data_IF_288968077546
#
_entry.id   IF_288968077546
#
_cell.length_a   1.000
_cell.length_b   1.000
_cell.length_c   1.000
_cell.angle_alpha   90.00
_cell.angle_beta   90.00
_cell.angle_gamma   90.00
#
_symmetry.space_group_name_H-M   'P 1'
#
loop_
_entity.id
_entity.type
_entity.pdbx_description
1 polymer ?
#
# COMPACT_ATOMS: atom_id res chain seq x y z
N UNK A 1 -4.68 -23.67 -28.13
CA UNK A 1 -5.62 -23.58 -28.99
C UNK A 1 -4.69 -24.25 -30.30
N UNK A 2 -4.90 -25.67 -30.84
CA UNK A 2 -4.73 -26.19 -31.85
C UNK A 2 -4.73 -25.15 -33.28
N UNK A 3 -3.90 -25.52 -34.10
CA UNK A 3 -4.33 -24.30 -35.37
C UNK A 3 -5.32 -25.03 -35.89
N UNK A 4 -5.83 -26.36 -36.34
CA UNK A 4 -6.95 -27.16 -36.97
C UNK A 4 -8.56 -26.39 -36.60
N UNK A 5 -8.23 -26.03 -35.18
CA UNK A 5 -9.30 -25.70 -34.76
C UNK A 5 -9.65 -24.38 -34.49
N UNK A 6 -8.76 -23.40 -34.79
CA UNK A 6 -8.93 -21.83 -35.04
C UNK A 6 -8.89 -21.60 -36.40
N UNK A 7 -8.32 -22.24 -37.45
CA UNK A 7 -8.61 -21.44 -38.91
C UNK A 7 -10.32 -21.67 -39.62
N UNK A 8 -10.43 -20.21 -39.92
CA UNK A 8 -11.59 -20.56 -40.56
C UNK A 8 -12.77 -19.97 -39.90
N UNK A 9 -12.60 -19.55 -38.73
CA UNK A 9 -13.27 -19.95 -36.73
C UNK A 9 -13.16 -18.39 -36.65
N UNK A 10 -14.47 -17.75 -36.32
CA UNK A 10 -14.87 -16.95 -35.60
C UNK A 10 -13.94 -16.81 -34.38
N UNK A 11 -12.74 -15.20 -34.33
CA UNK A 11 -12.06 -15.14 -33.16
C UNK A 11 -12.68 -15.40 -31.65
N UNK A 12 -13.54 -14.94 -31.58
CA UNK A 12 -14.35 -14.36 -30.57
C UNK A 12 -15.11 -15.96 -29.67
N UNK A 13 -15.30 -16.70 -31.00
CA UNK A 13 -15.66 -18.50 -30.72
C UNK A 13 -14.79 -19.57 -30.38
N UNK A 14 -13.33 -18.95 -30.56
CA UNK A 14 -11.78 -19.59 -30.40
C UNK A 14 -11.74 -19.00 -29.24
N UNK A 15 -11.81 -17.60 -28.74
CA UNK A 15 -11.19 -17.31 -27.99
C UNK A 15 -12.55 -17.18 -26.42
N UNK A 16 -13.15 -17.76 -26.61
CA UNK A 16 -14.57 -18.20 -25.65
C UNK A 16 -14.55 -17.51 -24.50
N UNK A 17 -13.38 -18.48 -23.56
CA UNK A 17 -13.09 -18.34 -22.29
C UNK A 17 -12.57 -16.73 -21.70
N UNK A 18 -12.49 -15.62 -23.25
CA UNK A 18 -12.21 -14.72 -22.69
C UNK A 18 -13.56 -13.84 -22.56
N UNK A 19 -13.53 -12.49 -21.74
CA UNK A 19 -14.27 -11.85 -21.50
C UNK A 19 -14.59 -10.97 -22.92
N UNK A 20 -16.21 -11.58 -23.54
CA UNK A 20 -15.95 -10.89 -24.73
C UNK A 20 -15.84 -9.73 -25.59
N UNK A 21 -17.08 -9.01 -24.42
CA UNK A 21 -16.62 -7.07 -24.71
C UNK A 21 -15.28 -6.54 -24.67
N UNK A 22 -14.94 -7.23 -23.73
CA UNK A 22 -13.14 -6.54 -23.64
C UNK A 22 -12.23 -6.79 -24.81
N UNK A 23 -12.68 -7.91 -25.36
CA UNK A 23 -11.69 -8.17 -26.50
C UNK A 23 -12.37 -7.83 -27.69
N UNK A 24 -13.54 -7.56 -28.30
CA UNK A 24 -14.74 -6.92 -29.06
C UNK A 24 -13.78 -5.80 -29.33
N UNK A 25 -13.79 -4.98 -27.66
CA UNK A 25 -13.05 -3.52 -27.89
C UNK A 25 -11.87 -3.54 -28.64
N UNK A 26 -11.13 -4.22 -27.48
CA UNK A 26 -9.51 -4.11 -28.13
C UNK A 26 -9.24 -4.49 -29.77
N UNK A 27 -9.97 -5.60 -30.70
CA UNK A 27 -9.85 -5.56 -31.77
C UNK A 27 -10.83 -4.49 -32.22
N UNK A 28 -11.44 -3.76 -31.96
CA UNK A 28 -12.45 -2.70 -33.17
C UNK A 28 -10.91 -1.31 -32.45
N UNK A 29 -10.44 -0.90 -31.59
CA UNK A 29 -9.60 -0.17 -30.77
C UNK A 29 -8.67 -0.78 -32.65
N UNK A 30 -7.59 -1.54 -32.44
CA UNK A 30 -6.46 -1.75 -33.04
C UNK A 30 -6.86 -1.51 -34.18
N UNK A 31 -8.19 -2.13 -35.47
CA UNK A 31 -8.66 -2.22 -36.55
C UNK A 31 -8.99 -0.06 -36.67
N UNK A 32 -9.22 0.75 -35.36
CA UNK A 32 -9.25 1.97 -35.71
C UNK A 32 -8.53 3.39 -35.60
N UNK A 33 -7.79 2.75 -34.74
CA UNK A 33 -6.54 3.44 -34.90
C UNK A 33 -5.66 2.99 -35.38
N UNK A 34 -5.10 2.00 -36.00
CA UNK A 34 -4.00 1.47 -36.75
C UNK A 34 -1.97 1.20 -35.83
N UNK A 35 -2.66 1.55 -34.74
CA UNK A 35 -1.60 1.41 -33.40
C UNK A 35 -1.41 0.03 -32.61
N UNK A 36 -0.14 -0.35 -32.81
CA UNK A 36 0.19 -1.98 -31.31
C UNK A 36 -0.58 -1.32 -30.20
N UNK A 37 -1.72 -2.22 -29.87
CA UNK A 37 -2.09 -2.32 -28.62
C UNK A 37 -1.05 -3.50 -27.77
N UNK A 38 -0.62 -2.91 -26.48
CA UNK A 38 -0.13 -3.96 -25.65
C UNK A 38 -0.86 -4.20 -24.23
N UNK A 39 -1.42 -5.44 -24.10
CA UNK A 39 -2.28 -6.01 -22.68
C UNK A 39 -1.47 -6.44 -21.57
N UNK A 40 -1.01 -6.27 -20.58
CA UNK A 40 -1.25 -6.98 -19.72
C UNK A 40 -1.92 -7.91 -19.12
N UNK A 41 -2.17 -9.45 -19.12
CA UNK A 41 -3.76 -10.04 -18.91
C UNK A 41 -2.78 -10.99 -18.01
N UNK A 42 -3.83 -11.89 -17.18
CA UNK A 42 -3.84 -12.71 -16.15
C UNK A 42 -4.81 -14.07 -16.28
N UNK A 43 -4.67 -15.24 -16.56
CA UNK A 43 -5.00 -16.21 -17.08
C UNK A 43 -5.36 -17.33 -15.97
N UNK A 44 -6.05 -18.22 -15.44
CA UNK A 44 -5.75 -19.41 -15.10
C UNK A 44 -6.48 -20.72 -15.80
N UNK A 45 -5.20 -21.45 -15.75
CA UNK A 45 -4.80 -22.47 -16.34
C UNK A 45 -5.81 -23.71 -15.66
N UNK A 46 -6.17 -24.66 -16.44
CA UNK A 46 -6.96 -25.99 -16.04
C UNK A 46 -6.00 -26.45 -14.77
N UNK A 47 -4.89 -26.78 -14.30
CA UNK A 47 -4.05 -26.84 -13.19
C UNK A 47 -4.58 -26.06 -12.18
N UNK A 48 -5.69 -24.56 -12.21
CA UNK A 48 -5.54 -23.68 -11.06
C UNK A 48 -4.38 -23.07 -10.95
N UNK A 49 -3.36 -22.89 -11.86
CA UNK A 49 -2.19 -22.17 -11.68
C UNK A 49 -2.24 -20.59 -12.35
N UNK A 50 -1.83 -19.95 -11.86
CA UNK A 50 -2.45 -18.22 -12.56
C UNK A 50 -0.79 -18.05 -13.41
N UNK A 51 -1.33 -17.78 -14.58
CA UNK A 51 -0.26 -17.64 -15.67
C UNK A 51 -0.82 -15.91 -16.13
N UNK A 52 0.79 -15.09 -16.80
CA UNK A 52 0.74 -13.80 -17.05
C UNK A 52 1.35 -13.47 -18.35
N UNK A 53 0.32 -12.79 -19.21
CA UNK A 53 0.46 -12.88 -20.70
C UNK A 53 0.56 -11.41 -20.78
N UNK A 54 1.93 -11.26 -21.99
CA UNK A 54 1.85 -10.05 -22.40
C UNK A 54 1.24 -10.41 -23.92
N UNK A 55 0.19 -9.92 -24.09
CA UNK A 55 -0.91 -9.85 -25.41
C UNK A 55 -0.48 -8.48 -26.59
N UNK A 56 0.16 -8.64 -27.57
CA UNK A 56 0.14 -7.47 -28.49
C UNK A 56 -0.10 -7.56 -29.83
N UNK A 57 -1.60 -6.93 -30.20
CA UNK A 57 -2.54 -6.51 -31.08
C UNK A 57 -1.48 -5.84 -32.16
N UNK A 58 -0.74 -6.37 -33.06
CA UNK A 58 -0.48 -5.63 -34.10
C UNK A 58 -1.17 -5.24 -35.23
N UNK A 59 -1.70 -4.06 -35.57
CA UNK A 59 -2.42 -3.92 -36.68
C UNK A 59 -1.49 -3.99 -38.18
N UNK A 60 -1.91 -4.79 -39.61
CA UNK A 60 -1.82 -5.27 -40.36
C UNK A 60 -2.51 -4.08 -41.68
N UNK A 61 -1.62 -3.40 -42.32
CA UNK A 61 -2.10 -2.49 -43.35
C UNK A 61 -1.83 -3.15 -44.76
N UNK A 62 -2.80 -2.56 -45.50
CA UNK A 62 -3.07 -3.14 -47.08
C UNK A 62 -1.85 -2.27 -47.88
N UNK A 63 -1.06 -2.63 -48.54
CA UNK A 63 -0.47 -1.66 -49.61
C UNK A 63 -0.64 -1.40 -50.32
N UNK A 64 -2.21 -1.46 -50.64
CA UNK A 64 -2.37 -0.68 -51.80
C UNK A 64 -3.22 0.92 -51.29
N UNK A 65 -4.01 0.47 -50.20
CA UNK A 65 -5.56 0.79 -49.43
C UNK A 65 -4.51 1.93 -48.56
N UNK A 66 -3.27 1.61 -47.74
CA UNK A 66 -3.01 1.61 -46.44
C UNK A 66 -4.46 1.60 -44.77
N UNK A 67 -5.29 0.89 -45.30
CA UNK A 67 -6.22 0.68 -44.37
C UNK A 67 -6.12 -0.78 -43.66
N UNK A 68 -5.91 -0.65 -42.30
CA UNK A 68 -5.76 -2.02 -41.41
C UNK A 68 -6.93 -3.37 -42.15
N UNK A 69 -6.21 -4.20 -42.96
CA UNK A 69 -6.93 -5.47 -42.90
C UNK A 69 -7.29 -6.65 -42.14
N UNK A 70 -5.92 -6.59 -41.05
CA UNK A 70 -5.45 -7.60 -40.66
C UNK A 70 -5.21 -7.21 -39.23
N UNK A 71 -5.48 -8.29 -37.93
CA UNK A 71 -4.81 -8.10 -37.03
C UNK A 71 -3.66 -8.81 -36.58
N UNK A 72 -2.80 -9.34 -36.38
CA UNK A 72 -1.90 -10.43 -35.61
C UNK A 72 -1.84 -10.00 -33.90
N UNK A 73 -2.11 -10.79 -33.57
CA UNK A 73 -2.69 -11.11 -32.11
C UNK A 73 -1.34 -12.15 -31.90
N UNK A 74 -0.60 -11.61 -31.12
CA UNK A 74 1.10 -12.66 -30.30
C UNK A 74 0.85 -12.58 -29.17
N UNK A 75 0.54 -13.44 -27.98
CA UNK A 75 0.65 -13.90 -26.68
C UNK A 75 2.01 -14.89 -26.46
N UNK A 76 2.67 -13.63 -25.20
CA UNK A 76 3.97 -14.25 -25.02
C UNK A 76 3.67 -14.59 -23.35
N UNK A 77 4.05 -15.67 -22.62
CA UNK A 77 3.82 -16.19 -21.46
C UNK A 77 4.90 -15.97 -20.98
N UNK A 78 4.46 -14.82 -19.60
CA UNK A 78 5.96 -14.19 -19.29
C UNK A 78 5.94 -14.85 -17.66
N UNK A 79 4.79 -15.83 -17.34
CA UNK A 79 4.89 -16.42 -16.43
C UNK A 79 6.06 -16.49 -15.08
N UNK A 80 7.04 -16.97 -16.18
CA UNK A 80 8.62 -17.24 -14.87
C UNK A 80 9.24 -15.94 -14.97
N UNK A 81 8.98 -15.20 -15.65
CA UNK A 81 9.54 -13.59 -16.02
C UNK A 81 9.04 -13.10 -14.67
N UNK A 82 7.48 -12.78 -14.57
CA UNK A 82 6.95 -11.58 -13.35
C UNK A 82 7.53 -13.24 -12.13
N UNK A 83 6.85 -14.32 -11.88
CA UNK A 83 7.30 -14.74 -10.98
C UNK A 83 8.90 -15.14 -9.93
N UNK A 84 9.83 -15.02 -10.83
CA UNK A 84 11.49 -14.46 -10.80
C UNK A 84 11.77 -13.18 -10.83
N UNK A 85 10.69 -12.05 -10.84
CA UNK A 85 10.75 -10.69 -10.49
C UNK A 85 10.12 -10.62 -8.82
N UNK A 86 9.11 -11.61 -8.46
CA UNK A 86 8.56 -11.46 -7.42
C UNK A 86 9.56 -11.96 -6.46
N UNK A 87 10.55 -13.05 -7.25
CA UNK A 87 10.92 -13.53 -6.18
C UNK A 87 12.24 -12.97 -5.61
N UNK A 88 13.10 -12.44 -6.59
CA UNK A 88 14.07 -11.08 -6.48
C UNK A 88 13.70 -10.11 -5.47
N UNK A 89 12.64 -9.57 -5.74
CA UNK A 89 12.23 -8.28 -4.87
C UNK A 89 11.66 -9.21 -3.47
N UNK A 90 11.28 -10.00 -3.43
CA UNK A 90 11.40 -10.97 -1.77
C UNK A 90 12.47 -10.94 -0.98
N UNK A 91 13.38 -11.35 -1.97
CA UNK A 91 14.84 -11.58 -1.34
C UNK A 91 15.29 -10.46 -0.89
N UNK A 92 15.31 -9.50 -1.66
CA UNK A 92 15.83 -7.77 -1.37
C UNK A 92 14.83 -7.36 -0.38
N UNK A 93 13.88 -7.95 0.03
CA UNK A 93 12.70 -7.08 0.88
C UNK A 93 13.59 -8.23 2.19
N UNK A 94 13.48 -9.43 2.16
CA UNK A 94 13.95 -10.19 3.33
C UNK A 94 15.93 -9.95 3.76
N UNK A 95 16.42 -9.81 2.63
CA UNK A 95 17.93 -9.35 2.66
C UNK A 95 18.06 -7.63 3.35
N UNK A 96 17.29 -6.79 3.33
CA UNK A 96 17.07 -5.78 3.77
C UNK A 96 16.82 -5.60 5.42
N UNK A 97 15.22 -6.75 5.72
CA UNK A 97 15.31 -6.98 7.00
C UNK A 97 16.31 -7.88 7.98
N UNK A 98 16.85 -8.72 6.98
CA UNK A 98 18.47 -9.37 7.83
C UNK A 98 19.65 -8.51 7.82
N UNK A 99 19.63 -7.16 7.48
CA UNK A 99 20.69 -5.95 7.39
C UNK A 99 20.17 -5.57 8.78
N UNK A 100 18.91 -5.45 9.22
CA UNK A 100 17.84 -4.74 9.86
C UNK A 100 17.46 -5.27 11.05
N UNK A 101 17.87 -6.89 11.02
CA UNK A 101 17.36 -7.39 12.43
C UNK A 101 18.15 -7.48 13.76
N UNK A 102 19.70 -6.67 13.83
CA UNK A 102 20.03 -6.64 14.97
C UNK A 102 19.50 -5.24 15.35
N UNK A 103 18.85 -4.35 14.81
CA UNK A 103 18.02 -2.93 15.28
C UNK A 103 16.54 -3.36 15.78
N UNK A 104 16.10 -4.28 14.80
CA UNK A 104 14.51 -5.02 15.39
C UNK A 104 14.52 -5.93 16.46
N UNK A 105 15.78 -6.33 16.53
CA UNK A 105 15.97 -7.53 18.07
C UNK A 105 16.29 -6.30 18.86
N UNK A 106 16.62 -5.19 18.93
CA UNK A 106 16.66 -4.60 19.96
C UNK A 106 15.72 -3.43 19.83
N UNK A 107 14.55 -3.33 19.04
CA UNK A 107 13.59 -2.48 19.43
C UNK A 107 12.27 -3.35 20.05
N UNK A 108 12.49 -4.63 20.04
CA UNK A 108 11.54 -5.62 20.78
C UNK A 108 12.21 -6.05 22.02
N UNK A 109 13.53 -6.00 22.00
CA UNK A 109 14.18 -6.20 23.31
C UNK A 109 13.78 -5.66 24.67
N UNK A 110 13.73 -3.72 23.73
CA UNK A 110 13.64 -3.30 24.99
C UNK A 110 11.93 -2.60 25.55
N UNK A 111 10.83 -3.14 24.48
CA UNK A 111 9.69 -3.68 25.39
C UNK A 111 9.56 -4.48 26.22
N UNK A 112 10.33 -5.38 25.78
CA UNK A 112 10.22 -6.82 26.82
C UNK A 112 11.56 -6.86 28.38
N UNK A 113 11.87 -5.76 27.88
CA UNK A 113 12.91 -5.63 29.59
C UNK A 113 12.38 -4.74 30.38
N UNK A 114 10.96 -3.41 29.82
CA UNK A 114 10.41 -2.82 30.45
C UNK A 114 9.36 -3.68 30.96
N UNK A 115 8.74 -4.34 30.98
CA UNK A 115 7.54 -5.50 30.74
C UNK A 115 8.31 -6.36 32.11
N UNK A 116 9.61 -6.97 31.95
CA UNK A 116 10.33 -7.77 32.47
C UNK A 116 10.24 -6.58 33.87
N UNK A 117 10.68 -6.17 33.82
CA UNK A 117 11.18 -4.79 35.27
C UNK A 117 10.32 -4.57 36.21
N UNK A 118 8.68 -4.28 35.62
CA UNK A 118 7.92 -3.77 35.44
C UNK A 118 7.04 -5.44 36.47
N UNK A 119 7.41 -6.73 35.82
CA UNK A 119 6.67 -7.33 36.47
C UNK A 119 7.48 -8.30 37.38
N UNK A 120 8.39 -7.98 37.74
CA UNK A 120 9.84 -8.35 38.83
C UNK A 120 9.43 -6.94 39.83
N UNK A 121 9.08 -5.82 39.80
CA UNK A 121 8.83 -4.50 40.62
C UNK A 121 7.85 -5.07 41.61
N UNK A 122 6.72 -5.54 40.83
CA UNK A 122 4.95 -5.99 41.48
C UNK A 122 5.44 -7.37 41.86
N UNK A 123 6.53 -8.42 41.87
CA UNK A 123 6.04 -9.37 42.69
C UNK A 123 7.37 -9.27 43.48
N UNK A 124 8.09 -7.95 43.30
CA UNK A 124 8.52 -7.68 45.02
C UNK A 124 7.75 -7.30 46.00
N UNK A 125 7.31 -6.11 45.26
CA UNK A 125 6.41 -5.62 46.18
C UNK A 125 5.52 -6.78 47.24
N UNK A 126 4.81 -7.35 45.97
CA UNK A 126 3.92 -8.77 46.78
C UNK A 126 4.49 -9.69 47.75
N UNK A 127 5.99 -9.81 47.42
CA UNK A 127 6.43 -10.58 48.62
C UNK A 127 7.02 -9.73 50.41
N UNK A 128 6.96 -8.16 49.71
CA UNK A 128 7.57 -7.47 50.97
C UNK A 128 6.43 -7.32 51.94
N UNK A 129 4.71 -7.75 51.48
CA UNK A 129 3.52 -7.07 51.92
C UNK A 129 3.30 -5.71 51.46
N UNK A 130 3.43 -5.41 50.85
CA UNK A 130 4.04 -3.46 50.60
C UNK A 130 2.31 -3.09 49.76
N UNK A 131 1.30 -4.16 49.50
CA UNK A 131 0.31 -3.86 49.17
C UNK A 131 -1.06 -3.59 49.97
N UNK A 132 -0.79 -2.88 51.13
CA UNK A 132 -1.45 -2.39 52.14
C UNK A 132 -1.75 -1.10 52.27
N UNK A 133 -1.69 -0.38 51.40
CA UNK A 133 -2.20 1.13 51.29
C UNK A 133 -3.08 1.60 49.79
N UNK A 134 -3.83 2.70 49.79
CA UNK A 134 -4.58 3.44 48.93
C UNK A 134 -3.37 3.60 47.88
N UNK A 135 -2.05 4.54 48.29
CA UNK A 135 -1.00 3.63 47.22
C UNK A 135 -0.64 2.94 46.37
N UNK A 136 -0.78 2.22 47.03
CA UNK A 136 -0.66 0.81 46.64
C UNK A 136 -1.20 0.38 45.27
N UNK A 137 -2.64 0.94 44.72
CA UNK A 137 -3.42 0.56 43.97
C UNK A 137 -3.20 1.67 42.80
N UNK A 138 -2.45 2.91 42.88
CA UNK A 138 -2.04 3.90 41.76
C UNK A 138 -1.06 3.13 41.16
N UNK A 139 0.22 2.64 41.60
CA UNK A 139 1.29 1.98 41.31
C UNK A 139 1.19 0.85 40.95
N UNK A 140 -0.27 -0.43 41.12
CA UNK A 140 0.12 -1.23 40.31
C UNK A 140 -0.86 -0.59 38.97
N UNK A 141 -1.30 0.42 38.86
CA UNK A 141 -2.46 0.50 38.10
C UNK A 141 -1.38 1.02 36.85
N UNK A 142 -0.45 1.68 37.62
CA UNK A 142 0.41 2.33 36.60
C UNK A 142 1.78 1.36 36.04
N UNK A 143 2.30 0.39 37.21
CA UNK A 143 2.78 -0.97 36.34
C UNK A 143 2.14 -1.63 35.05
N UNK A 144 1.20 -2.01 35.66
CA UNK A 144 0.13 -2.85 34.70
C UNK A 144 -0.19 -2.17 33.33
N UNK A 145 -0.40 -0.97 33.59
CA UNK A 145 -0.17 -0.10 31.81
C UNK A 145 0.52 0.04 31.50
N UNK A 146 1.95 0.15 31.91
CA UNK A 146 3.48 0.20 31.48
C UNK A 146 3.73 -1.35 30.52
N UNK A 147 3.25 -2.19 31.26
CA UNK A 147 3.05 -3.86 30.66
C UNK A 147 2.30 -3.50 29.63
N UNK A 148 0.89 -3.35 29.54
CA UNK A 148 0.00 -3.53 28.43
C UNK A 148 0.33 -2.49 27.54
N UNK A 149 0.95 -1.25 27.50
CA UNK A 149 1.69 -0.82 26.67
C UNK A 149 2.50 -0.62 25.32
N UNK A 150 3.55 -1.59 26.55
CA UNK A 150 5.08 -2.09 26.29
C UNK A 150 4.43 -3.57 25.38
N UNK A 151 3.50 -4.26 25.61
CA UNK A 151 3.44 -5.62 25.19
C UNK A 151 2.31 -4.82 24.01
N UNK A 152 1.42 -4.08 23.54
CA UNK A 152 0.48 -3.48 22.22
C UNK A 152 1.87 -2.95 21.44
N UNK A 153 3.15 -2.34 22.15
CA UNK A 153 4.28 -2.00 21.18
C UNK A 153 5.03 -2.89 20.35
N UNK A 154 5.65 -4.28 21.26
CA UNK A 154 5.68 -5.49 20.91
C UNK A 154 5.01 -6.01 19.74
N UNK A 155 3.82 -5.71 19.40
CA UNK A 155 2.69 -6.65 18.92
C UNK A 155 3.05 -5.75 17.41
N UNK A 156 2.55 -4.04 17.61
CA UNK A 156 2.60 -3.04 16.89
C UNK A 156 4.47 -3.55 15.75
N UNK A 157 5.14 -3.57 16.25
CA UNK A 157 6.36 -4.27 15.62
C UNK A 157 6.97 -5.35 15.00
N UNK A 158 5.75 -6.84 15.43
CA UNK A 158 6.32 -7.74 15.28
C UNK A 158 4.87 -7.64 13.64
N UNK A 159 4.00 -7.05 13.94
CA UNK A 159 3.06 -6.96 12.83
C UNK A 159 3.51 -6.26 11.54
N UNK A 160 4.06 -4.90 12.04
CA UNK A 160 4.48 -3.93 10.97
C UNK A 160 5.78 -4.86 9.90
N UNK A 161 6.70 -5.86 10.59
CA UNK A 161 7.47 -6.93 10.30
C UNK A 161 6.83 -7.33 9.39
N UNK A 162 5.89 -8.15 9.91
CA UNK A 162 5.03 -9.26 8.69
C UNK A 162 4.37 -8.23 7.71
N UNK A 163 3.78 -7.10 7.69
CA UNK A 163 3.25 -6.61 6.78
C UNK A 163 4.62 -5.69 5.70
N UNK A 164 5.51 -6.08 6.43
CA UNK A 164 6.93 -5.69 5.35
C UNK A 164 7.36 -6.78 4.67
N UNK A 165 7.64 -7.84 4.92
CA UNK A 165 7.82 -9.07 4.91
C UNK A 165 6.94 -9.83 3.94
N UNK A 166 5.71 -9.67 4.15
CA UNK A 166 4.60 -10.15 3.08
C UNK A 166 4.36 -9.05 1.96
N UNK A 167 4.96 -9.67 0.83
CA UNK A 167 3.84 -9.77 -0.79
C UNK A 167 2.69 -10.43 -0.54
N UNK A 168 2.20 -9.70 -0.13
CA UNK A 168 0.81 -10.24 -0.71
C UNK A 168 0.58 -9.72 -2.25
N UNK A 169 0.44 -11.02 -2.91
CA UNK A 169 -0.24 -10.59 -4.50
C UNK A 169 -2.14 -10.11 -4.10
N UNK A 170 -2.04 -9.46 -3.49
CA UNK A 170 -3.43 -8.80 -3.82
C UNK A 170 -3.48 -9.06 -5.38
N UNK A 171 -5.38 -9.55 -5.73
CA UNK A 171 -5.53 -9.22 -6.94
C UNK A 171 -5.25 -7.61 -7.70
N UNK A 172 -5.11 -7.14 -8.54
CA UNK A 172 -5.37 -6.23 -8.99
C UNK A 172 -5.98 -5.78 -9.62
N UNK A 173 -7.08 -5.35 -9.54
CA UNK A 173 -8.76 -5.13 -10.69
C UNK A 173 -8.66 -3.78 -10.16
N UNK A 174 -9.62 -3.08 -11.17
CA UNK A 174 -10.39 -1.93 -11.66
C UNK A 174 -10.64 -1.40 -10.72
N UNK A 175 -9.87 -0.44 -10.00
CA UNK A 175 -10.34 0.07 -8.39
C UNK A 175 -11.07 1.48 -8.69
N UNK A 176 -12.02 1.88 -8.01
CA UNK A 176 -12.37 3.05 -7.37
C UNK A 176 -11.29 3.82 -6.14
N UNK A 177 -10.71 4.66 -6.37
CA UNK A 177 -9.55 5.15 -5.23
C UNK A 177 -10.56 5.95 -4.50
N UNK A 178 -11.47 6.68 -5.23
CA UNK A 178 -12.75 7.24 -4.11
C UNK A 178 -13.88 6.83 -3.41
N UNK A 179 -14.32 5.56 -3.37
CA UNK A 179 -14.36 4.86 -2.21
C UNK A 179 -13.03 4.33 -1.13
N UNK A 180 -11.98 3.91 -2.01
CA UNK A 180 -10.85 3.93 -0.97
C UNK A 180 -10.79 4.62 -0.11
N UNK A 181 -10.78 6.00 -0.49
CA UNK A 181 -10.42 7.01 0.31
C UNK A 181 -11.43 7.47 1.36
N UNK A 182 -12.80 7.42 0.76
CA UNK A 182 -13.66 7.58 1.87
C UNK A 182 -13.73 6.27 2.75
N UNK A 183 -13.62 5.09 2.53
CA UNK A 183 -13.39 4.11 3.71
C UNK A 183 -12.46 3.84 4.49
N UNK A 184 -10.96 4.02 4.03
CA UNK A 184 -9.80 4.98 4.90
C UNK A 184 -10.67 5.89 5.92
N UNK A 185 -10.59 6.93 5.69
CA UNK A 185 -11.20 8.48 6.27
C UNK A 185 -12.41 7.77 7.00
N UNK A 186 -12.98 7.04 6.98
CA UNK A 186 -14.02 6.64 8.10
C UNK A 186 -13.49 6.01 8.94
N UNK A 187 -12.83 5.11 8.67
CA UNK A 187 -11.93 4.10 9.91
C UNK A 187 -11.24 4.98 10.66
N UNK A 188 -10.41 6.11 9.95
CA UNK A 188 -9.50 6.72 10.90
C UNK A 188 -10.78 8.54 12.07
N UNK A 189 -11.67 8.69 11.18
CA UNK A 189 -12.67 9.60 11.80
C UNK A 189 -13.54 8.72 13.09
N UNK A 190 -13.60 7.53 13.26
CA UNK A 190 -14.25 6.41 14.41
C UNK A 190 -12.98 6.65 15.20
N UNK A 191 -11.72 6.68 14.93
CA UNK A 191 -11.25 5.87 15.65
C UNK A 191 -10.60 7.21 16.72
N UNK A 192 -10.39 8.26 16.19
CA UNK A 192 -9.89 9.54 17.18
C UNK A 192 -11.39 10.63 17.08
N UNK A 193 -12.45 9.97 16.94
CA UNK A 193 -13.86 11.15 17.79
C UNK A 193 -13.50 11.83 19.01
N UNK A 194 -13.16 12.47 19.19
CA UNK A 194 -12.77 13.33 20.50
C UNK A 194 -11.29 14.24 20.33
N UNK A 195 -11.25 13.90 19.46
CA UNK A 195 -9.78 14.79 19.04
C UNK A 195 -9.86 15.85 18.63
N UNK A 196 -9.36 17.08 19.03
CA UNK A 196 -9.30 18.69 18.31
C UNK A 196 -8.62 18.41 16.73
N UNK A 197 -9.22 17.85 15.88
CA UNK A 197 -8.93 17.57 14.61
C UNK A 197 -9.81 17.78 13.48
N UNK A 198 -10.09 18.85 12.61
CA UNK A 198 -10.84 19.16 11.60
C UNK A 198 -10.57 17.93 10.32
N UNK A 199 -11.32 17.18 10.15
CA UNK A 199 -11.29 16.07 9.35
C UNK A 199 -11.83 16.68 8.10
N UNK A 200 -11.38 17.01 6.60
CA UNK A 200 -11.65 17.13 5.27
C UNK A 200 -11.74 16.10 4.16
N UNK A 201 -12.75 16.08 3.74
CA UNK A 201 -12.14 14.50 2.49
C UNK A 201 -12.95 14.96 1.27
N UNK A 202 -12.21 15.33 0.25
CA UNK A 202 -12.55 15.93 -1.10
C UNK A 202 -12.30 14.85 -2.19
N UNK A 203 -13.42 14.34 -3.39
CA UNK A 203 -13.15 13.21 -4.16
C UNK A 203 -13.82 14.13 -4.97
N UNK A 204 -12.92 14.35 -5.97
CA UNK A 204 -13.30 14.51 -7.36
C UNK A 204 -14.42 13.66 -8.40
N UNK A 205 -15.60 14.17 -8.92
CA UNK A 205 -16.55 13.56 -9.26
C UNK A 205 -16.09 12.84 -10.85
N UNK A 206 -15.04 13.15 -11.71
CA UNK A 206 -14.38 12.17 -12.88
C UNK A 206 -13.49 11.65 -12.50
N UNK A 207 -13.53 10.39 -11.52
CA UNK A 207 -12.10 9.46 -11.49
C UNK A 207 -11.75 8.88 -12.12
N UNK A 208 -11.10 8.42 -13.28
CA UNK A 208 -10.91 7.30 -13.89
C UNK A 208 -10.33 6.12 -13.04
N UNK A 209 -11.09 4.72 -12.81
CA UNK A 209 -10.24 3.56 -11.99
C UNK A 209 -8.60 3.82 -12.56
N UNK A 210 -8.60 3.06 -11.16
CA UNK A 210 -6.87 2.44 -11.09
C UNK A 210 -6.69 0.60 -10.72
N UNK A 211 -5.86 0.28 -11.63
CA UNK A 211 -5.28 -0.69 -11.37
C UNK A 211 -4.49 -1.19 -10.17
N UNK A 212 -5.18 -1.56 -8.98
CA UNK A 212 -4.93 -1.59 -7.55
C UNK A 212 -5.66 -2.62 -7.02
N UNK A 213 -4.87 -3.40 -5.80
CA UNK A 213 -5.32 -3.54 -4.85
C UNK A 213 -5.76 -2.72 -3.80
N UNK A 214 -7.04 -2.65 -3.72
CA UNK A 214 -7.88 -1.55 -2.92
C UNK A 214 -7.28 -1.46 -1.23
N UNK A 215 -7.46 -2.31 -0.97
CA UNK A 215 -6.62 -3.34 0.38
C UNK A 215 -5.27 -2.22 0.87
N UNK A 216 -4.62 -2.82 -0.03
CA UNK A 216 -2.60 -2.08 0.10
C UNK A 216 -2.77 -0.46 0.05
N UNK A 217 -3.69 0.01 -1.40
CA UNK A 217 -4.06 1.29 -1.16
C UNK A 217 -4.73 2.00 0.23
N UNK A 218 -5.47 1.45 0.82
CA UNK A 218 -6.29 1.98 1.96
C UNK A 218 -5.32 1.95 3.18
N UNK A 219 -4.54 0.58 3.21
CA UNK A 219 -3.58 0.66 4.40
C UNK A 219 -2.66 1.78 4.11
N UNK A 220 -2.17 2.34 2.96
CA UNK A 220 -0.88 3.06 2.65
C UNK A 220 -1.76 4.03 3.01
N UNK A 221 -2.99 4.87 2.72
CA UNK A 221 -3.86 5.79 3.29
C UNK A 221 -3.96 6.39 4.61
N UNK A 222 -4.59 5.51 4.98
CA UNK A 222 -4.75 4.98 6.15
C UNK A 222 -2.99 5.44 7.38
N UNK A 223 -2.06 4.84 6.97
CA UNK A 223 -0.37 5.50 7.58
C UNK A 223 -0.01 6.05 7.14
N UNK A 224 -0.41 7.20 6.42
CA UNK A 224 0.14 8.61 5.96
C UNK A 224 -0.82 9.18 7.05
N UNK A 225 -2.29 9.01 7.41
CA UNK A 225 -3.16 9.51 7.76
C UNK A 225 -3.21 9.53 9.64
N UNK A 226 -2.83 8.45 9.49
CA UNK A 226 -2.50 7.97 11.04
C UNK A 226 -0.63 9.25 11.42
N UNK A 227 0.05 9.08 10.78
CA UNK A 227 0.83 10.05 10.29
C UNK A 227 0.82 11.43 10.68
N UNK A 228 -0.17 11.63 9.96
CA UNK A 228 -0.22 13.56 9.80
C UNK A 228 -1.13 13.38 11.10
N UNK A 229 -1.91 12.72 11.73
CA UNK A 229 -2.29 12.78 13.05
C UNK A 229 -1.84 12.69 14.59
N UNK A 230 -0.64 12.28 14.55
CA UNK A 230 0.28 12.32 15.43
C UNK A 230 1.31 13.45 15.15
N UNK A 231 1.36 14.49 13.60
CA UNK A 231 2.06 15.52 13.66
C UNK A 231 1.13 16.68 13.88
N UNK A 232 -0.13 16.34 14.62
CA UNK A 232 -1.20 17.76 15.35
C UNK A 232 -1.02 17.61 16.88
N UNK A 233 -0.04 17.41 17.53
CA UNK A 233 -0.74 17.15 18.79
C UNK A 233 -1.83 18.42 19.34
N UNK A 234 -1.49 19.46 18.86
CA UNK A 234 -2.26 20.61 19.92
C UNK A 234 -3.94 20.73 19.24
N UNK A 235 -4.27 19.98 18.04
CA UNK A 235 -5.37 20.23 16.74
C UNK A 235 -4.84 20.94 15.59
N UNK A 236 -5.85 20.80 14.73
CA UNK A 236 -5.96 21.11 13.60
C UNK A 236 -6.54 20.30 12.65
N UNK A 237 -6.06 20.53 10.88
CA UNK A 237 -6.67 20.25 9.72
C UNK A 237 -5.86 18.92 9.35
N UNK A 238 -6.52 18.18 9.12
CA UNK A 238 -6.20 17.00 8.68
C UNK A 238 -7.33 16.95 7.12
N UNK A 239 -6.59 17.07 5.91
CA UNK A 239 -7.04 16.85 4.44
C UNK A 239 -7.17 15.60 3.72
N UNK A 240 -7.67 15.19 3.02
CA UNK A 240 -7.59 14.00 2.47
C UNK A 240 -8.22 14.25 1.07
N UNK A 241 -7.56 14.16 0.18
CA UNK A 241 -8.01 14.33 -1.27
C UNK A 241 -7.94 13.38 -2.54
N UNK A 242 -8.70 13.32 -3.16
CA UNK A 242 -8.46 12.23 -4.79
C UNK A 242 -9.08 13.25 -5.94
N UNK A 243 -7.78 13.17 -6.93
CA UNK A 243 -8.59 13.87 -8.05
C UNK A 243 -7.16 13.60 -9.06
N UNK A 244 -8.23 14.01 -10.60
CA UNK A 244 -7.27 13.04 -11.42
C UNK A 244 -6.02 14.06 -11.98
N UNK A 245 -4.76 13.77 -12.43
CA UNK A 245 -4.07 15.15 -13.11
C UNK A 245 -3.14 14.24 -13.77
N UNK A 246 -3.01 14.42 -15.20
CA UNK A 246 -1.80 14.01 -15.98
C UNK A 246 -1.98 12.29 -16.35
N UNK A 247 -2.86 12.06 -16.47
CA UNK A 247 -3.22 10.74 -16.84
C UNK A 247 -3.31 9.99 -15.86
N UNK A 248 -3.11 10.30 -14.35
CA UNK A 248 -2.94 9.68 -13.45
C UNK A 248 -4.02 10.02 -12.51
N UNK A 249 -4.44 9.39 -11.12
CA UNK A 249 -4.89 9.53 -9.86
C UNK A 249 -4.18 9.85 -9.17
N UNK A 250 -4.31 11.11 -8.56
CA UNK A 250 -3.69 11.71 -7.05
C UNK A 250 -4.31 11.35 -5.56
N UNK A 251 -3.59 10.67 -5.19
CA UNK A 251 -4.39 11.00 -3.21
C UNK A 251 -3.03 11.58 -2.80
N UNK A 252 -3.92 13.00 -2.02
CA UNK A 252 -3.15 13.53 -0.90
C UNK A 252 -3.68 13.53 0.42
N UNK A 253 -2.86 13.74 1.11
CA UNK A 253 -2.92 13.26 2.67
C UNK A 253 -2.05 14.87 3.35
N UNK A 254 -2.95 15.59 3.96
CA UNK A 254 -2.06 16.95 4.07
C UNK A 254 -2.50 17.33 5.58
N UNK A 255 -1.77 17.82 6.26
CA UNK A 255 -1.64 18.18 7.82
C UNK A 255 -1.39 19.76 8.05
N UNK A 256 -2.38 20.34 8.84
CA UNK A 256 -1.42 21.43 9.65
C UNK A 256 -0.41 21.08 10.28
N UNK A 257 0.18 20.57 10.87
CA UNK A 257 1.29 19.89 11.93
C UNK A 257 2.65 20.55 12.21
N UNK A 258 3.54 20.21 13.16
CA UNK A 258 4.79 20.18 13.19
C UNK A 258 5.56 20.46 11.72
N UNK A 259 5.09 19.55 10.50
CA UNK A 259 5.84 19.82 9.65
C UNK A 259 7.51 18.41 10.13
N UNK A 260 8.03 18.59 8.68
CA UNK A 260 9.51 18.00 9.18
C UNK A 260 10.63 18.43 8.54
N UNK A 261 12.10 18.79 9.48
CA UNK A 261 12.89 19.23 9.50
C UNK A 261 13.56 18.67 7.55
N UNK A 262 14.13 19.89 7.32
CA UNK A 262 15.01 19.37 6.23
C UNK A 262 15.90 18.22 6.26
N UNK A 263 16.33 18.44 6.96
CA UNK A 263 17.57 17.48 7.70
C UNK A 263 17.46 16.16 7.54
N UNK A 264 15.86 16.05 7.93
CA UNK A 264 14.87 14.33 8.45
C UNK A 264 14.35 13.84 6.82
N UNK A 265 14.15 14.77 5.77
CA UNK A 265 13.87 14.78 4.44
C UNK A 265 14.17 13.44 3.66
N UNK A 266 15.52 13.30 3.38
CA UNK A 266 16.21 12.05 3.23
C UNK A 266 15.77 10.81 3.62
N UNK A 267 15.41 10.74 4.85
CA UNK A 267 15.66 9.59 6.21
C UNK A 267 14.12 8.98 5.89
N UNK A 268 13.39 9.94 5.90
CA UNK A 268 11.56 9.78 6.26
C UNK A 268 11.26 8.27 5.57
N UNK A 269 11.58 7.43 4.33
CA UNK A 269 11.66 6.57 4.20
C UNK A 269 12.02 5.73 4.52
N UNK A 270 13.29 5.45 5.00
CA UNK A 270 13.88 4.59 5.52
C UNK A 270 13.43 3.78 6.95
N UNK A 271 13.62 2.21 6.50
CA UNK A 271 12.86 1.52 7.70
C UNK A 271 13.26 1.91 9.46
N UNK A 272 12.24 1.84 9.92
CA UNK A 272 12.59 1.88 11.37
C UNK A 272 13.06 3.91 11.47
N UNK A 273 13.15 4.57 10.84
CA UNK A 273 13.46 5.75 10.89
C UNK A 273 11.86 6.24 11.18
N UNK A 274 12.68 7.67 13.09
CA UNK A 274 11.53 7.77 12.90
C UNK A 274 11.51 8.87 14.31
N UNK A 275 11.12 10.25 14.22
CA UNK A 275 11.85 11.63 15.05
C UNK A 275 10.62 11.52 16.42
N UNK A 276 9.76 10.52 16.56
CA UNK A 276 8.72 10.01 17.65
C UNK A 276 9.23 9.58 19.11
N UNK A 277 8.91 10.05 20.20
CA UNK A 277 9.66 9.47 21.53
C UNK A 277 9.81 7.68 21.39
N UNK A 278 10.79 7.00 22.19
CA UNK A 278 10.86 5.54 21.80
C UNK A 278 8.99 4.79 22.65
N UNK A 279 8.72 4.05 21.46
CA UNK A 279 7.36 3.58 21.99
C UNK A 279 6.07 4.11 21.40
N UNK A 280 6.32 4.97 20.68
CA UNK A 280 5.33 6.28 20.21
C UNK A 280 5.29 5.65 18.65
N UNK A 281 6.25 5.56 17.94
CA UNK A 281 6.76 5.04 16.51
C UNK A 281 7.66 3.57 15.91
N UNK A 282 6.66 2.73 15.35
CA UNK A 282 8.20 1.66 14.85
C UNK A 282 9.05 2.27 13.23
N UNK A 283 8.86 3.45 13.08
CA UNK A 283 9.39 4.11 11.67
C UNK A 283 9.15 2.90 10.49
N UNK A 284 8.57 2.39 10.36
CA UNK A 284 8.05 1.07 9.50
C UNK A 284 6.85 2.02 8.63
N UNK A 285 6.08 2.55 9.13
CA UNK A 285 4.74 2.78 8.23
C UNK A 285 4.52 3.71 6.88
N UNK A 286 5.91 4.32 6.53
CA UNK A 286 6.19 5.46 5.73
C UNK A 286 7.02 4.04 4.73
N UNK A 287 8.16 3.39 5.15
CA UNK A 287 8.68 2.61 4.29
C UNK A 287 7.87 1.18 3.84
N UNK A 288 6.79 1.17 4.73
CA UNK A 288 5.59 0.25 4.15
C UNK A 288 4.45 1.05 2.91
N UNK A 289 4.13 2.00 2.95
CA UNK A 289 3.62 2.78 2.49
C UNK A 289 4.50 3.19 0.70
N UNK A 290 5.88 3.73 1.12
CA UNK A 290 6.41 3.64 -0.35
C UNK A 290 6.89 2.65 -0.88
N UNK A 291 6.75 0.96 -0.51
CA UNK A 291 6.74 -0.26 -0.57
C UNK A 291 4.96 0.07 -1.40
N UNK A 292 4.16 -0.35 -1.08
CA UNK A 292 3.07 -0.46 -1.62
C UNK A 292 2.60 0.39 -2.91
N UNK A 293 3.46 1.60 -2.70
CA UNK A 293 2.70 2.94 -4.36
C UNK A 293 4.00 2.26 -5.00
N UNK A 294 5.02 1.90 -4.62
CA UNK A 294 6.20 1.78 -5.97
C UNK A 294 5.65 0.10 -6.62
N UNK A 295 5.20 -0.81 -5.48
CA UNK A 295 4.47 -2.27 -5.95
C UNK A 295 3.11 -1.92 -7.20
N UNK A 296 2.68 -0.81 -6.65
CA UNK A 296 1.29 -0.34 -7.82
C UNK A 296 2.06 0.49 -8.95
N UNK A 297 3.48 0.70 -9.34
CA UNK A 297 3.98 1.41 -10.48
C UNK A 297 3.43 3.02 -10.28
N UNK A 298 3.38 3.48 -9.03
CA UNK A 298 2.97 4.49 -8.60
C UNK A 298 3.96 5.12 -7.89
N UNK A 299 4.21 6.45 -7.63
CA UNK A 299 5.42 7.60 -7.39
C UNK A 299 4.64 8.24 -5.86
N UNK A 300 5.18 8.21 -4.75
CA UNK A 300 4.99 9.03 -3.30
C UNK A 300 5.85 9.84 -3.71
N UNK A 301 5.08 11.57 -3.29
CA UNK A 301 5.81 12.27 -2.73
C UNK A 301 5.63 13.10 -1.81
N UNK A 302 6.74 14.14 -1.26
CA UNK A 302 6.17 14.80 0.22
C UNK A 302 6.78 16.12 0.10
N UNK A 303 5.73 16.91 0.11
CA UNK A 303 6.14 18.80 0.70
C UNK A 303 5.76 18.86 2.52
N UNK A 304 6.77 18.99 2.58
CA UNK A 304 6.75 19.68 4.15
C UNK A 304 7.71 20.91 4.72
N UNK A 305 6.88 21.31 5.45
CA UNK A 305 7.83 23.12 6.06
C UNK A 305 7.72 22.95 7.93
N UNK A 306 8.87 23.03 8.26
CA UNK A 306 8.71 22.99 9.85
C UNK A 306 7.43 24.14 9.87
N UNK A 307 6.71 23.73 11.46
CA UNK A 307 5.37 23.93 12.11
C UNK A 307 4.61 24.68 10.58
N UNK A 308 4.28 24.34 9.48
CA UNK A 308 3.51 24.49 8.24
C UNK A 308 2.68 23.03 7.67
N UNK A 309 3.29 22.36 8.37
CA UNK A 309 2.50 20.75 8.31
C UNK A 309 3.55 20.23 6.96
N UNK A 310 2.54 18.86 6.65
CA UNK A 310 3.35 18.04 5.46
C UNK A 310 2.16 17.94 4.14
N UNK A 311 2.77 17.43 3.23
CA UNK A 311 1.06 17.00 2.55
C UNK A 311 2.27 16.02 1.83
N UNK A 312 1.22 14.29 1.88
CA UNK A 312 2.01 13.48 0.94
C UNK A 312 1.12 13.01 -0.19
N UNK A 313 1.48 12.92 -1.41
CA UNK A 313 1.13 12.97 -2.59
C UNK A 313 1.21 11.76 -3.09
N UNK A 314 0.62 10.68 -3.39
CA UNK A 314 0.30 9.05 -3.93
C UNK A 314 0.15 9.70 -5.63
N UNK A 315 0.80 9.28 -6.62
CA UNK A 315 0.66 9.21 -7.82
C UNK A 315 0.30 7.67 -8.41
N UNK A 316 -1.02 7.53 -8.92
CA UNK A 316 -1.04 6.14 -9.40
C UNK A 316 -1.81 6.09 -11.04
N UNK A 317 -0.90 5.21 -11.93
CA UNK A 317 -1.16 5.32 -13.16
C UNK A 317 -2.61 4.74 -13.44
N UNK A 318 -3.59 5.73 -14.26
CA UNK A 318 -4.82 5.79 -14.16
C UNK A 318 -5.50 3.94 -15.18
N UNK A 319 -6.23 3.48 -15.06
CA UNK A 319 -6.43 2.80 -15.93
C UNK A 319 -6.57 2.68 -17.27
N UNK A 320 -6.01 2.38 -18.39
CA UNK A 320 -6.42 2.68 -19.89
C UNK A 320 -7.48 2.00 -20.12
#
# INVERSE_FOLDING_TARGET
IPRETAIGRDVFNVLARYPQGRLRQEFERAFRTGEIERIEQQTVADDGSTRHWIVSKVPMRSAETGEVTHVITVGEDVTIRVEAMHAVARAEKLSAVGRLAAGVVHEINNPLATIAACAEALEERIKDGSFTDSDSAADLAEYLGLIKSEAFRCKAITNGLLDFSRVRAGERIATDLGEVLKAAANLIIHQKRGERIEFKVEVADDLPPVTADAGQIQQAVIALATNAIDAIPNGGTLELRVFPQDGRVVIEVSDTGIGIPPEDMPKIFEPFFTTKEVGRGTGLGLAVCYGIISDHGGRLNVRSKPRKGTTFSIYLPAAK
#
